data_IF_078845464054
#
_entry.id   IF_078845464054
#
_cell.length_a   1.000
_cell.length_b   1.000
_cell.length_c   1.000
_cell.angle_alpha   90.00
_cell.angle_beta   90.00
_cell.angle_gamma   90.00
#
_symmetry.space_group_name_H-M   'P 1'
#
loop_
_entity.id
_entity.type
_entity.pdbx_description
1 polymer ?
#
# COMPACT_ATOMS: atom_id res chain seq x y z
N UNK A 1 5.67 -7.43 9.84
CA UNK A 1 6.67 -6.08 9.34
C UNK A 1 6.19 -4.78 10.20
N UNK A 2 6.96 -3.80 10.35
CA UNK A 2 6.73 -2.83 11.27
C UNK A 2 5.22 -1.57 10.80
N UNK A 3 4.71 -1.84 9.35
CA UNK A 3 3.83 -0.93 9.28
C UNK A 3 2.90 -1.86 8.36
N UNK A 4 2.67 -3.08 8.35
CA UNK A 4 1.56 -4.00 7.76
C UNK A 4 0.23 -2.96 7.24
N UNK A 5 -0.56 -3.08 6.08
CA UNK A 5 -1.28 -2.63 6.00
C UNK A 5 -1.55 -1.39 6.16
N UNK A 6 -0.45 -0.05 6.39
CA UNK A 6 -0.39 1.34 6.27
C UNK A 6 0.09 1.63 4.73
N UNK A 7 -0.61 1.23 4.14
CA UNK A 7 -0.13 2.03 2.50
C UNK A 7 0.75 3.82 2.42
N UNK A 8 0.00 4.33 3.01
CA UNK A 8 0.32 6.01 3.28
C UNK A 8 1.63 5.49 3.44
N UNK A 9 2.14 5.43 4.46
CA UNK A 9 3.75 4.61 5.38
C UNK A 9 4.54 4.23 4.12
N UNK A 10 4.22 2.61 3.97
CA UNK A 10 4.69 2.02 2.72
C UNK A 10 5.25 2.70 1.30
N UNK A 11 3.52 3.41 1.10
CA UNK A 11 4.22 4.09 -0.34
C UNK A 11 5.69 5.36 0.02
N UNK A 12 4.90 5.79 1.08
CA UNK A 12 6.43 6.96 1.65
C UNK A 12 7.50 6.47 1.13
N UNK A 13 7.69 5.30 2.51
CA UNK A 13 9.31 4.64 2.34
C UNK A 13 9.80 3.99 1.06
N UNK A 14 8.73 3.53 -0.37
CA UNK A 14 9.29 3.01 -1.15
C UNK A 14 9.58 4.33 -2.14
N UNK A 15 8.83 5.63 -2.31
CA UNK A 15 8.60 6.19 -3.18
C UNK A 15 9.24 7.48 -2.82
N UNK A 16 9.30 7.81 -1.79
CA UNK A 16 9.70 9.28 -0.74
C UNK A 16 8.66 10.25 -1.07
N UNK A 17 7.07 9.98 -1.53
CA UNK A 17 6.09 10.83 -1.51
C UNK A 17 4.96 9.89 -1.51
N UNK A 18 3.94 10.51 -2.03
CA UNK A 18 2.47 9.92 -2.24
C UNK A 18 2.03 9.20 -3.24
N UNK A 19 3.05 9.74 -4.18
CA UNK A 19 2.00 9.39 -5.99
C UNK A 19 2.19 8.21 -6.37
N UNK A 20 0.68 8.22 -6.68
CA UNK A 20 0.01 7.18 -6.96
C UNK A 20 -0.73 6.21 -6.28
N UNK A 21 -0.38 6.81 -4.60
CA UNK A 21 -1.70 6.61 -3.81
C UNK A 21 -3.20 5.61 -3.84
N UNK A 22 -3.26 6.27 -4.18
CA UNK A 22 -4.72 5.83 -5.10
C UNK A 22 -4.91 4.38 -5.89
N UNK A 23 -4.03 4.22 -6.83
CA UNK A 23 -3.70 2.40 -7.84
C UNK A 23 -3.37 1.44 -6.42
N UNK A 24 -2.31 2.26 -5.88
CA UNK A 24 -1.65 1.58 -5.01
C UNK A 24 -2.55 0.46 -3.83
N UNK A 25 -3.76 1.59 -3.33
CA UNK A 25 -4.63 1.11 -2.20
C UNK A 25 -5.44 0.02 -3.09
N UNK A 26 -5.99 0.52 -4.61
CA UNK A 26 -6.86 -0.75 -4.93
C UNK A 26 -6.10 -1.61 -5.32
N UNK A 27 -4.80 -2.09 -5.68
CA UNK A 27 -4.33 -3.01 -5.80
C UNK A 27 -4.08 -4.52 -4.89
N UNK A 28 -3.82 -2.86 -3.31
CA UNK A 28 -3.57 -3.91 -2.16
C UNK A 28 -4.44 -4.39 -1.86
N UNK A 29 -6.12 -3.99 -1.52
CA UNK A 29 -7.14 -4.60 -1.17
C UNK A 29 -7.55 -5.19 -1.77
N UNK A 30 -7.37 -5.77 -3.60
CA UNK A 30 -7.97 -6.52 -3.82
C UNK A 30 -6.74 -7.84 -4.37
N UNK A 31 -5.25 -7.62 -3.87
CA UNK A 31 -4.61 -8.74 -3.18
C UNK A 31 -4.69 -9.31 -1.87
N UNK A 32 -5.21 -8.36 -1.08
CA UNK A 32 -5.33 -9.06 0.30
C UNK A 32 -6.49 -9.97 0.25
N UNK A 33 -7.71 -9.52 -0.41
CA UNK A 33 -9.23 -10.45 -0.76
C UNK A 33 -8.99 -11.68 -1.37
N UNK A 34 -7.72 -12.10 -2.35
CA UNK A 34 -6.86 -13.65 -2.38
C UNK A 34 -6.24 -14.18 -1.34
N UNK A 35 -5.80 -13.40 -0.31
CA UNK A 35 -4.89 -14.14 0.42
C UNK A 35 -5.86 -14.61 1.77
N UNK A 36 -6.95 -14.33 1.94
CA UNK A 36 -7.91 -14.34 2.55
C UNK A 36 -8.51 -15.92 2.23
#
# INVERSE_FOLDING_TARGET
LKYSGDMVRVTQIINGGQNGIGDRRERFEKAKWVLI
#
